data_IF_956439414888
#
_entry.id   IF_956439414888
#
_cell.length_a   1.000
_cell.length_b   1.000
_cell.length_c   1.000
_cell.angle_alpha   90.00
_cell.angle_beta   90.00
_cell.angle_gamma   90.00
#
_symmetry.space_group_name_H-M   'P 1'
#
loop_
_entity.id
_entity.type
_entity.pdbx_description
1 polymer ?
#
# COMPACT_ATOMS: atom_id res chain seq x y z
N UNK A 1 -0.06 9.02 -0.42
CA UNK A 1 0.51 8.31 0.87
C UNK A 1 -0.30 8.32 2.38
N UNK A 2 -1.02 7.83 2.72
CA UNK A 2 -2.09 7.80 3.96
C UNK A 2 -1.82 7.42 4.63
N UNK A 3 -2.27 7.53 6.60
CA UNK A 3 -2.36 6.22 7.43
C UNK A 3 -3.80 5.53 7.03
N UNK A 4 -3.50 4.45 6.84
CA UNK A 4 -4.89 3.48 6.80
C UNK A 4 -5.78 2.81 7.75
N UNK A 5 -6.31 3.68 8.49
CA UNK A 5 -6.87 3.06 9.53
C UNK A 5 -8.19 1.71 8.68
N UNK A 6 -8.77 0.94 9.22
CA UNK A 6 -9.47 -0.28 8.47
C UNK A 6 -10.65 0.28 7.87
N UNK A 7 -11.43 1.18 8.43
CA UNK A 7 -12.11 1.83 7.58
C UNK A 7 -11.64 1.90 6.14
N UNK A 8 -10.81 2.42 5.75
CA UNK A 8 -10.34 2.65 4.49
C UNK A 8 -10.36 1.16 3.50
N UNK A 9 -10.09 0.53 4.41
CA UNK A 9 -10.11 -0.86 3.76
C UNK A 9 -11.21 -1.48 2.89
N UNK A 10 -11.99 -1.24 3.81
CA UNK A 10 -13.59 -1.67 3.67
C UNK A 10 -13.90 -1.21 1.85
N UNK A 11 -13.43 -0.21 1.63
CA UNK A 11 -14.13 0.56 -0.10
C UNK A 11 -13.12 -0.02 -0.97
N UNK A 12 -12.15 -0.47 -0.78
CA UNK A 12 -11.22 -0.77 -1.45
C UNK A 12 -11.75 -2.00 -2.82
N UNK A 13 -11.27 -2.27 -3.82
CA UNK A 13 -11.79 -3.55 -4.78
C UNK A 13 -11.01 -4.36 -4.56
N UNK A 14 -11.71 -5.68 -4.56
CA UNK A 14 -11.15 -6.89 -4.59
C UNK A 14 -9.65 -7.15 -5.07
N UNK A 15 -9.40 -6.26 -6.50
CA UNK A 15 -8.06 -6.49 -7.02
C UNK A 15 -7.00 -5.41 -6.47
N UNK A 16 -7.14 -4.60 -5.07
CA UNK A 16 -6.86 -3.35 -4.09
C UNK A 16 -5.35 -4.48 -3.70
N UNK A 17 -4.51 -3.03 -3.96
CA UNK A 17 -2.70 -3.79 -3.26
C UNK A 17 -2.57 -2.77 -2.26
N UNK A 18 -2.64 -3.32 -0.93
CA UNK A 18 -1.81 -2.41 0.23
C UNK A 18 -0.23 -2.70 0.17
N UNK A 19 0.20 -1.34 -0.25
CA UNK A 19 1.57 -1.17 0.25
C UNK A 19 1.82 -0.31 1.72
N UNK A 20 2.70 -0.93 2.67
CA UNK A 20 2.79 -0.87 4.12
C UNK A 20 4.45 0.00 3.82
N UNK A 21 4.41 1.16 3.96
CA UNK A 21 6.10 2.10 3.89
C UNK A 21 6.81 1.70 5.07
N UNK A 22 5.97 2.02 6.10
CA UNK A 22 6.78 1.90 7.58
C UNK A 22 5.45 1.74 8.49
N UNK A 23 6.05 0.50 9.31
CA UNK A 23 5.19 -0.31 10.28
C UNK A 23 5.07 0.31 11.71
N UNK A 24 6.18 1.53 12.08
CA UNK A 24 6.58 1.64 13.56
C UNK A 24 6.68 0.53 14.13
N UNK A 25 7.26 -0.90 13.54
CA UNK A 25 8.13 -1.51 14.51
C UNK A 25 6.62 -2.68 14.86
N UNK A 26 5.49 -2.37 14.30
CA UNK A 26 4.50 -3.39 14.22
C UNK A 26 3.92 -3.83 12.98
N UNK A 27 4.51 -4.72 12.43
CA UNK A 27 4.51 -5.51 11.65
C UNK A 27 3.32 -5.99 10.89
N UNK A 28 2.56 -6.52 12.28
CA UNK A 28 1.21 -7.00 11.94
C UNK A 28 -0.23 -6.38 11.88
N UNK A 29 -0.22 -4.99 12.51
CA UNK A 29 -0.87 -4.09 12.19
C UNK A 29 -1.84 -4.16 10.95
N UNK A 30 -1.32 -3.85 9.37
CA UNK A 30 -1.69 -3.50 8.27
C UNK A 30 -1.81 -5.11 7.85
N UNK A 31 -0.83 -5.96 8.36
CA UNK A 31 -1.10 -6.90 7.43
C UNK A 31 -2.06 -7.96 7.22
N UNK A 32 -2.36 -7.75 9.55
CA UNK A 32 -3.52 -8.22 9.72
C UNK A 32 -4.94 -7.85 9.43
N UNK A 33 -5.15 -6.33 9.11
CA UNK A 33 -5.80 -5.32 8.50
C UNK A 33 -6.36 -6.12 6.53
N UNK A 34 -5.03 -6.06 5.76
CA UNK A 34 -5.51 -6.64 4.93
C UNK A 34 -5.97 -7.76 4.53
N UNK A 35 -5.20 -8.71 5.44
CA UNK A 35 -5.94 -10.43 5.44
C UNK A 35 -7.38 -10.37 5.98
N UNK A 36 -7.96 -9.58 6.73
CA UNK A 36 -9.31 -9.32 7.20
C UNK A 36 -10.60 -9.66 5.98
N UNK A 37 -9.51 -7.91 5.28
CA UNK A 37 -10.30 -7.54 3.95
C UNK A 37 -10.52 -8.63 2.83
N UNK A 38 -9.40 -9.21 2.73
CA UNK A 38 -8.94 -10.54 1.98
C UNK A 38 -8.44 -9.23 0.78
N UNK A 39 -7.38 -8.66 1.05
CA UNK A 39 -6.54 -7.62 -0.42
C UNK A 39 -5.18 -7.99 0.05
N UNK A 40 -4.46 -8.10 -0.67
CA UNK A 40 -2.93 -8.26 -1.12
C UNK A 40 -2.07 -7.15 -0.69
N UNK A 41 -1.13 -7.73 0.59
CA UNK A 41 -0.82 -7.19 1.35
C UNK A 41 1.13 -6.84 0.94
N UNK A 42 1.68 -5.84 0.57
CA UNK A 42 3.09 -5.72 0.36
C UNK A 42 3.68 -5.01 1.57
N UNK A 43 5.13 -5.31 1.74
CA UNK A 43 5.84 -4.31 2.48
C UNK A 43 7.12 -4.29 1.95
N UNK A 44 7.98 -3.84 2.57
CA UNK A 44 9.43 -3.73 1.87
C UNK A 44 10.06 -5.54 2.62
N UNK A 45 10.74 -5.72 1.14
CA UNK A 45 11.31 -7.25 1.12
C UNK A 45 12.64 -6.89 2.00
N UNK A 46 13.59 -6.14 1.56
CA UNK A 46 14.77 -5.92 2.91
C UNK A 46 14.61 -4.46 3.91
N UNK A 47 14.58 -4.39 5.03
CA UNK A 47 14.35 -3.82 5.82
C UNK A 47 15.50 -2.71 5.66
N UNK A 48 16.96 -2.88 4.86
CA UNK A 48 17.98 -2.06 4.64
C UNK A 48 17.95 -0.76 3.68
N UNK A 49 16.66 -1.15 3.03
CA UNK A 49 15.95 0.21 1.84
C UNK A 49 15.49 1.02 2.31
N UNK A 50 15.17 1.07 3.75
CA UNK A 50 14.34 2.41 4.65
C UNK A 50 15.14 2.76 5.82
N UNK A 51 15.33 3.89 5.32
CA UNK A 51 16.41 5.21 6.27
C UNK A 51 15.85 5.86 7.48
N UNK A 52 15.52 6.18 8.75
CA UNK A 52 15.08 7.38 9.07
C UNK A 52 16.45 8.45 8.84
N UNK A 53 15.97 9.37 8.82
CA UNK A 53 15.93 10.91 8.79
C UNK A 53 15.29 11.67 9.74
N UNK A 54 16.30 12.33 10.73
CA UNK A 54 16.21 13.43 11.46
C UNK A 54 16.09 12.31 13.15
N UNK A 55 15.86 13.03 14.19
CA UNK A 55 15.59 12.69 15.49
C UNK A 55 14.46 12.21 15.84
N UNK A 56 13.00 12.56 14.84
CA UNK A 56 11.66 11.85 15.02
C UNK A 56 11.31 12.47 16.69
N UNK A 57 11.92 13.10 17.02
CA UNK A 57 10.82 14.03 18.55
C UNK A 57 9.70 14.00 18.50
N UNK A 58 8.84 13.78 19.54
CA UNK A 58 7.37 14.17 19.33
C UNK A 58 7.13 15.42 20.36
N UNK A 59 6.59 16.26 19.69
CA UNK A 59 6.47 17.44 20.06
C UNK A 59 5.46 17.82 21.90
N UNK A 60 4.88 16.89 22.42
CA UNK A 60 4.27 17.08 23.70
C UNK A 60 5.55 16.52 24.48
N UNK A 61 5.63 15.34 24.74
CA UNK A 61 6.69 14.57 25.32
C UNK A 61 8.25 14.53 25.26
N UNK A 62 8.43 15.10 24.24
CA UNK A 62 10.33 15.36 23.82
C UNK A 62 11.06 14.03 23.74
N UNK A 63 10.65 12.73 24.05
CA UNK A 63 11.26 11.63 23.49
C UNK A 63 11.36 11.36 21.99
N UNK A 64 12.33 10.53 21.71
CA UNK A 64 12.45 9.83 20.53
C UNK A 64 10.84 9.17 20.21
N UNK A 65 10.23 8.64 19.02
CA UNK A 65 9.14 7.94 18.81
C UNK A 65 8.79 8.00 17.37
N UNK A 66 9.19 6.61 16.82
CA UNK A 66 9.48 6.25 15.56
C UNK A 66 8.31 6.86 14.47
N UNK A 67 6.59 7.50 15.14
CA UNK A 67 5.78 7.91 14.26
C UNK A 67 6.03 9.21 13.97
N UNK A 68 7.12 9.85 14.27
CA UNK A 68 7.30 11.14 14.57
C UNK A 68 8.49 11.67 13.68
N UNK A 69 9.11 9.92 13.01
CA UNK A 69 10.79 9.84 12.26
C UNK A 69 10.01 10.00 10.92
N UNK A 70 11.00 10.85 9.84
CA UNK A 70 11.16 11.09 8.50
C UNK A 70 11.68 9.82 7.85
N UNK A 71 11.30 9.25 6.66
CA UNK A 71 12.15 8.59 6.22
C UNK A 71 12.48 8.09 5.06
N UNK A 72 13.79 8.22 4.43
CA UNK A 72 13.75 8.17 3.09
C UNK A 72 14.20 6.95 2.59
N UNK A 73 13.81 6.75 1.18
CA UNK A 73 13.54 4.61 1.15
C UNK A 73 14.80 5.08 -0.31
N UNK A 74 15.34 3.16 -0.79
CA UNK A 74 15.75 3.04 -2.01
C UNK A 74 14.52 3.50 -3.32
N UNK A 75 15.24 4.58 -4.26
CA UNK A 75 13.67 4.48 -5.13
C UNK A 75 13.75 3.06 -6.04
N UNK A 76 14.98 2.25 -6.30
CA UNK A 76 14.98 1.46 -7.45
C UNK A 76 13.85 0.31 -6.94
N UNK A 77 14.47 -0.38 -5.45
CA UNK A 77 13.49 -1.02 -4.76
C UNK A 77 11.98 -0.94 -4.35
N UNK A 78 11.62 0.29 -4.06
CA UNK A 78 10.65 0.40 -4.26
C UNK A 78 9.83 0.82 -5.32
N UNK A 79 10.54 1.75 -6.62
CA UNK A 79 9.76 1.05 -7.94
C UNK A 79 9.86 -0.61 -8.25
N UNK A 80 10.21 -1.13 -8.24
CA UNK A 80 10.47 -2.82 -8.32
C UNK A 80 9.52 -3.22 -7.74
N UNK A 81 8.95 -3.29 -6.29
CA UNK A 81 7.92 -3.28 -5.57
C UNK A 81 6.68 -2.93 -5.93
N UNK A 82 6.38 -2.15 -6.84
CA UNK A 82 5.19 -1.48 -6.79
C UNK A 82 4.43 -2.01 -7.96
N UNK A 83 5.99 -2.65 -9.56
CA UNK A 83 5.69 -3.44 -10.66
C UNK A 83 4.95 -4.32 -10.20
N UNK A 84 5.77 -4.93 -9.17
CA UNK A 84 5.15 -6.31 -9.00
C UNK A 84 3.62 -6.52 -8.26
N UNK A 85 3.15 -5.70 -7.78
CA UNK A 85 1.97 -5.12 -7.26
C UNK A 85 0.84 -4.65 -8.89
N UNK A 86 1.23 -3.73 -9.42
CA UNK A 86 0.88 -3.75 -11.04
C UNK A 86 0.59 -4.82 -11.75
N UNK A 87 1.19 -6.04 -11.77
CA UNK A 87 1.35 -6.88 -12.16
C UNK A 87 0.22 -7.83 -11.62
N UNK A 88 0.31 -8.06 -10.20
CA UNK A 88 -0.83 -8.66 -9.45
C UNK A 88 -2.59 -7.76 -9.73
N UNK A 89 -2.47 -7.18 -9.90
CA UNK A 89 -3.67 -6.15 -10.27
C UNK A 89 -3.82 -6.59 -11.57
N UNK A 90 -2.88 -6.78 -12.59
CA UNK A 90 -3.73 -6.58 -14.05
C UNK A 90 -3.65 -8.15 -14.53
N UNK A 91 -3.05 -9.24 -13.46
CA UNK A 91 -3.82 -11.03 -13.77
C UNK A 91 -4.71 -10.95 -12.25
N UNK A 92 -5.58 -10.17 -12.16
CA UNK A 92 -6.49 -10.34 -11.38
C UNK A 92 -7.59 -10.40 -11.80
N UNK A 93 -8.46 -11.56 -11.61
CA UNK A 93 -9.88 -12.07 -12.34
C UNK A 93 -10.80 -10.73 -12.51
N UNK A 94 -11.34 -10.28 -11.19
CA UNK A 94 -11.95 -9.20 -10.84
C UNK A 94 -11.48 -7.81 -11.94
N UNK A 95 -10.47 -7.64 -11.52
CA UNK A 95 -9.96 -6.36 -12.37
C UNK A 95 -10.07 -6.57 -14.02
N UNK A 96 -10.07 -7.79 -14.19
CA UNK A 96 -9.91 -8.01 -16.13
C UNK A 96 -11.24 -8.28 -16.48
N UNK A 97 -12.29 -8.49 -15.81
CA UNK A 97 -13.88 -9.08 -15.90
C UNK A 97 -14.19 -7.16 -15.93
N UNK A 98 -14.02 -6.59 -15.08
CA UNK A 98 -13.77 -5.05 -15.14
C UNK A 98 -13.76 -3.98 -16.04
N UNK A 99 -12.61 -4.28 -16.70
CA UNK A 99 -11.89 -3.70 -17.64
C UNK A 99 -12.36 -3.87 -18.69
N UNK A 100 -13.15 -5.15 -18.96
CA UNK A 100 -13.79 -5.91 -20.05
C UNK A 100 -15.39 -5.21 -20.22
N UNK A 101 -16.12 -5.06 -19.15
CA UNK A 101 -17.32 -4.13 -18.74
C UNK A 101 -17.00 -2.78 -19.11
N UNK A 102 -16.05 -1.72 -18.90
CA UNK A 102 -15.98 -1.06 -19.40
C UNK A 102 -15.67 -0.54 -20.56
N UNK A 103 -14.73 -1.46 -21.52
CA UNK A 103 -14.39 -1.35 -22.76
C UNK A 103 -16.26 -1.53 -23.98
N UNK A 104 -16.73 -1.99 -22.82
CA UNK A 104 -18.61 -2.95 -23.73
C UNK A 104 -19.27 -1.36 -23.34
N UNK A 105 -19.00 -0.90 -22.51
CA UNK A 105 -19.89 0.26 -22.26
C UNK A 105 -19.19 1.58 -22.97
N UNK A 106 -18.05 2.11 -23.32
CA UNK A 106 -17.64 2.81 -23.71
C UNK A 106 -17.86 2.81 -25.32
N UNK A 107 -17.93 1.31 -26.07
CA UNK A 107 -18.17 0.77 -27.46
C UNK A 107 -19.80 1.18 -27.63
N UNK A 108 -20.58 0.49 -26.62
CA UNK A 108 -22.04 1.44 -26.86
C UNK A 108 -22.64 2.48 -26.78
N UNK A 109 -21.54 3.32 -25.97
CA UNK A 109 -21.99 5.13 -26.15
C UNK A 109 -21.22 5.59 -27.29
N UNK A 110 -20.44 5.16 -28.01
CA UNK A 110 -19.78 5.80 -29.50
C UNK A 110 -21.10 4.99 -30.50
N UNK A 111 -21.64 4.11 -30.36
CA UNK A 111 -22.77 3.61 -31.39
C UNK A 111 -24.04 4.74 -31.36
#
# INVERSE_FOLDING_TARGET
MHGSGLTHLLFLPDWAVIFELYNCGDTNCYWDLARLRGVKYFTWTKSDKVFPVGEGIHPQTGRLHQKFQNYRFDRDEFQRLVLMQVEYVRRHPAYVIELQKQKRKQHNEEL
#
